data_IF_949622207977
#
_entry.id   IF_949622207977
#
_cell.length_a   1.000
_cell.length_b   1.000
_cell.length_c   1.000
_cell.angle_alpha   90.00
_cell.angle_beta   90.00
_cell.angle_gamma   90.00
#
_symmetry.space_group_name_H-M   'P 1'
#
loop_
_entity.id
_entity.type
_entity.pdbx_description
1 polymer ?
#
# COMPACT_ATOMS: atom_id res chain seq x y z
N UNK A 1 -0.43 -16.51 14.13
CA UNK A 1 1.13 -15.74 15.20
C UNK A 1 0.04 -14.76 15.76
N UNK A 2 0.14 -14.87 17.26
CA UNK A 2 -0.68 -13.72 17.88
C UNK A 2 0.02 -12.17 17.49
N UNK A 3 -0.40 -11.50 17.35
CA UNK A 3 -0.26 -10.06 16.72
C UNK A 3 -0.96 -8.90 18.08
N UNK A 4 -2.05 -8.84 18.22
CA UNK A 4 -3.00 -8.67 19.49
C UNK A 4 -2.84 -9.03 20.90
N UNK A 5 -2.78 -8.60 21.84
CA UNK A 5 -3.29 -8.97 23.00
C UNK A 5 -4.45 -8.21 23.37
N UNK A 6 -5.35 -8.83 23.64
CA UNK A 6 -6.87 -8.07 24.39
C UNK A 6 -7.09 -9.07 26.30
N UNK A 7 -6.97 -7.65 26.73
CA UNK A 7 -7.23 -7.82 28.04
C UNK A 7 -8.39 -7.23 29.40
N UNK A 8 -9.32 -8.25 29.32
CA UNK A 8 -10.53 -7.51 30.19
C UNK A 8 -10.81 -8.96 30.85
N UNK A 9 -11.18 -8.79 32.41
CA UNK A 9 -11.68 -9.54 33.49
C UNK A 9 -13.28 -9.87 33.28
N UNK A 10 -13.81 -8.94 32.72
CA UNK A 10 -15.39 -9.58 32.54
C UNK A 10 -15.83 -10.39 31.97
N UNK A 11 -16.34 -11.66 32.68
CA UNK A 11 -16.64 -13.17 31.54
C UNK A 11 -17.32 -12.63 30.23
N UNK A 12 -18.62 -11.56 30.49
CA UNK A 12 -19.20 -10.97 29.73
C UNK A 12 -18.76 -10.59 28.88
N UNK A 13 -17.79 -9.44 29.18
CA UNK A 13 -17.07 -8.60 27.81
C UNK A 13 -16.33 -9.26 27.11
N UNK A 14 -15.40 -10.56 27.45
CA UNK A 14 -14.05 -11.08 26.88
C UNK A 14 -15.21 -12.01 25.77
N UNK A 15 -16.55 -12.22 26.28
CA UNK A 15 -17.39 -13.32 25.11
C UNK A 15 -17.52 -12.71 24.15
N UNK A 16 -17.86 -11.03 23.93
CA UNK A 16 -18.01 -10.00 23.06
C UNK A 16 -17.14 -9.83 22.61
N UNK A 17 -16.11 -9.23 22.98
CA UNK A 17 -14.76 -9.55 22.20
C UNK A 17 -14.05 -10.39 21.70
N UNK A 18 -14.09 -11.60 22.15
CA UNK A 18 -13.71 -12.57 21.33
C UNK A 18 -14.19 -12.60 19.92
N UNK A 19 -16.11 -12.80 20.43
CA UNK A 19 -16.78 -12.81 19.01
C UNK A 19 -16.80 -11.43 17.70
N UNK A 20 -16.31 -10.66 18.51
CA UNK A 20 -16.12 -9.32 17.53
C UNK A 20 -14.82 -9.43 16.70
N UNK A 21 -13.87 -9.73 17.86
CA UNK A 21 -12.14 -9.97 17.41
C UNK A 21 -12.45 -10.70 15.95
N UNK A 22 -12.84 -11.92 16.28
CA UNK A 22 -12.34 -13.07 14.78
C UNK A 22 -13.24 -12.54 13.72
N UNK A 23 -14.06 -11.75 13.94
CA UNK A 23 -14.62 -11.09 12.44
C UNK A 23 -13.66 -9.78 12.20
N UNK A 24 -13.03 -8.94 13.25
CA UNK A 24 -11.85 -7.83 12.74
C UNK A 24 -10.84 -7.94 12.62
N UNK A 25 -9.96 -9.52 13.37
CA UNK A 25 -9.02 -9.23 13.78
C UNK A 25 -7.92 -10.81 13.22
N UNK A 26 -9.25 -11.59 12.83
CA UNK A 26 -8.70 -13.32 12.44
C UNK A 26 -8.30 -13.73 13.72
N UNK A 27 -7.13 -15.19 13.76
CA UNK A 27 -6.90 -15.99 14.90
C UNK A 27 -5.78 -15.37 15.51
N UNK A 28 -4.96 -14.10 15.06
CA UNK A 28 -3.75 -12.90 15.82
C UNK A 28 -3.79 -12.41 16.83
N UNK A 29 -5.28 -13.21 18.08
CA UNK A 29 -5.64 -12.32 19.01
C UNK A 29 -5.21 -13.38 20.33
N UNK A 30 -4.70 -12.76 20.65
CA UNK A 30 -4.09 -13.86 22.47
C UNK A 30 -4.69 -12.98 23.32
N UNK A 31 -6.09 -13.77 24.57
CA UNK A 31 -6.25 -13.00 25.46
C UNK A 31 -5.84 -13.29 26.61
N UNK A 32 -5.97 -11.82 27.65
CA UNK A 32 -5.83 -12.39 29.29
C UNK A 32 -6.93 -12.00 29.95
N UNK A 33 -7.13 -12.56 30.94
CA UNK A 33 -8.46 -11.69 32.44
C UNK A 33 -7.58 -11.38 33.53
N UNK A 34 -6.30 -11.08 33.51
CA UNK A 34 -5.63 -10.37 34.54
C UNK A 34 -4.23 -9.92 34.36
N UNK A 35 -3.28 -9.25 34.61
CA UNK A 35 -1.94 -8.85 34.89
C UNK A 35 -1.09 -9.73 34.83
N UNK A 36 -1.22 -10.43 35.53
CA UNK A 36 -0.70 -11.96 35.68
C UNK A 36 -0.56 -12.49 34.18
N UNK A 37 -1.68 -13.38 33.93
CA UNK A 37 -1.97 -13.95 32.45
C UNK A 37 -1.55 -13.02 31.67
N UNK A 38 -1.92 -11.46 31.49
CA UNK A 38 -1.12 -10.38 30.10
C UNK A 38 0.43 -10.36 30.38
N UNK A 39 0.50 -10.67 31.53
CA UNK A 39 2.46 -10.32 31.46
C UNK A 39 2.52 -11.80 30.90
N UNK A 40 2.39 -13.35 31.17
CA UNK A 40 3.05 -14.02 30.75
C UNK A 40 2.59 -14.18 29.10
N UNK A 41 1.48 -13.96 28.91
CA UNK A 41 1.01 -13.64 27.27
C UNK A 41 2.41 -13.08 26.58
N UNK A 42 2.35 -11.68 27.27
CA UNK A 42 3.48 -11.09 26.21
C UNK A 42 4.49 -11.32 26.20
N UNK A 43 5.26 -12.30 27.33
CA UNK A 43 6.71 -12.82 27.78
C UNK A 43 6.65 -13.82 26.29
N UNK A 44 5.56 -14.71 26.13
CA UNK A 44 5.40 -15.82 25.05
C UNK A 44 5.26 -15.20 23.55
N UNK A 45 4.68 -14.46 22.95
CA UNK A 45 4.46 -13.98 22.21
C UNK A 45 5.29 -12.29 21.89
N UNK A 46 6.29 -12.35 22.65
CA UNK A 46 6.72 -10.72 22.84
C UNK A 46 7.64 -10.35 21.66
N UNK A 47 8.25 -11.22 20.17
CA UNK A 47 8.30 -11.19 19.10
C UNK A 47 7.64 -10.98 18.03
N UNK A 48 6.13 -11.01 18.40
CA UNK A 48 4.89 -11.31 17.28
C UNK A 48 3.72 -10.53 17.78
N UNK A 49 3.63 -9.99 19.26
CA UNK A 49 2.60 -8.51 19.48
C UNK A 49 2.89 -7.29 18.91
N UNK A 50 2.07 -6.46 18.70
CA UNK A 50 2.41 -5.25 17.69
C UNK A 50 1.57 -4.17 18.29
N UNK A 51 0.44 -4.61 19.05
CA UNK A 51 -0.71 -3.60 19.95
C UNK A 51 -1.66 -4.62 20.92
N UNK A 52 -1.53 -3.44 21.82
CA UNK A 52 -2.28 -4.28 22.77
C UNK A 52 -3.84 -3.20 23.45
N UNK A 53 -4.82 -3.87 23.38
CA UNK A 53 -5.89 -3.44 23.66
C UNK A 53 -6.76 -4.03 25.77
N UNK A 54 -7.01 -3.07 26.50
CA UNK A 54 -6.28 -3.30 27.76
C UNK A 54 -7.42 -2.57 28.93
N UNK A 55 -8.27 -3.68 29.65
CA UNK A 55 -9.07 -2.86 30.77
C UNK A 55 -8.55 -2.18 31.85
N UNK A 56 -8.47 -0.93 32.09
CA UNK A 56 -8.29 -0.02 33.08
C UNK A 56 -7.92 -0.56 34.28
N UNK A 57 -9.00 -0.96 34.89
CA UNK A 57 -9.30 -1.54 36.15
C UNK A 57 -9.61 -2.87 35.81
N UNK A 58 -7.52 -3.63 36.43
CA UNK A 58 -8.00 -5.26 36.30
C UNK A 58 -8.46 -5.54 37.36
N UNK A 59 -8.85 -6.75 38.07
CA UNK A 59 -8.47 -7.31 39.53
C UNK A 59 -7.32 -7.52 40.35
N UNK A 60 -6.04 -7.49 39.90
CA UNK A 60 -4.94 -7.50 40.05
C UNK A 60 -3.90 -5.97 39.66
N UNK A 61 -4.55 -5.25 39.20
CA UNK A 61 -4.27 -4.06 38.88
C UNK A 61 -5.23 -3.01 38.33
N UNK A 62 -5.76 -2.61 39.49
CA UNK A 62 -6.95 -1.77 39.61
C UNK A 62 -6.83 -0.47 39.01
N UNK A 63 -5.45 0.10 39.02
CA UNK A 63 -5.03 1.71 39.00
C UNK A 63 -4.37 1.53 37.47
N UNK A 64 -4.40 0.95 36.66
CA UNK A 64 -3.76 0.72 35.20
C UNK A 64 -2.49 0.55 35.34
N UNK A 65 -1.96 -0.47 35.99
CA UNK A 65 -0.36 -1.11 36.65
C UNK A 65 0.13 -1.53 34.89
N UNK A 66 -0.92 -2.21 34.54
CA UNK A 66 -0.14 -3.53 33.35
C UNK A 66 -0.25 -2.51 32.04
N UNK A 67 -0.91 -1.06 32.32
CA UNK A 67 -0.92 -0.05 31.06
C UNK A 67 0.72 0.08 31.05
N UNK A 68 1.05 0.60 32.34
CA UNK A 68 2.34 1.17 32.17
C UNK A 68 3.77 -0.11 32.24
N UNK A 69 2.95 -0.91 32.52
CA UNK A 69 4.60 -2.54 31.91
C UNK A 69 4.10 -2.18 30.38
N UNK A 70 3.00 -2.31 29.98
CA UNK A 70 3.40 -2.58 28.51
C UNK A 70 3.80 -1.03 27.77
N UNK A 71 3.12 -0.18 27.87
CA UNK A 71 4.06 0.86 27.69
C UNK A 71 5.62 1.11 27.83
N UNK A 72 6.16 0.63 28.91
CA UNK A 72 7.90 0.42 29.18
C UNK A 72 8.24 -0.59 27.89
N UNK A 73 7.67 -1.62 27.87
CA UNK A 73 7.91 -2.64 26.67
C UNK A 73 7.67 -2.30 25.89
N UNK A 74 7.56 -0.63 25.43
CA UNK A 74 7.28 -0.11 23.82
C UNK A 74 6.10 -0.83 22.71
N UNK A 75 5.58 -1.52 23.68
CA UNK A 75 3.91 -1.93 23.12
C UNK A 75 2.66 -0.70 23.26
N UNK A 76 2.21 -0.41 22.10
CA UNK A 76 1.31 0.87 22.05
C UNK A 76 0.06 0.24 22.53
N UNK A 77 -0.67 0.89 23.79
CA UNK A 77 -1.51 0.53 24.36
C UNK A 77 -2.82 1.24 23.73
N UNK A 78 -3.78 0.55 23.84
CA UNK A 78 -5.20 1.70 23.67
C UNK A 78 -5.80 0.93 25.17
N UNK A 79 -6.63 2.23 25.38
CA UNK A 79 -7.52 1.81 27.09
C UNK A 79 -8.61 1.27 26.93
N UNK A 80 -9.38 0.68 27.35
CA UNK A 80 -10.78 0.23 28.31
C UNK A 80 -11.25 0.80 28.83
N UNK A 81 -12.00 2.40 29.25
CA UNK A 81 -12.54 2.75 30.47
C UNK A 81 -13.92 2.88 30.67
N UNK A 82 -14.16 2.57 31.94
CA UNK A 82 -15.83 2.85 32.24
C UNK A 82 -16.09 4.50 32.43
N UNK A 83 -15.47 5.19 32.15
CA UNK A 83 -15.40 6.53 32.69
C UNK A 83 -15.14 7.42 31.85
N UNK A 84 -15.84 8.99 31.60
CA UNK A 84 -15.80 9.52 30.75
C UNK A 84 -14.80 10.82 31.67
N UNK A 85 -14.54 10.70 32.71
CA UNK A 85 -13.38 11.66 33.53
C UNK A 85 -12.87 12.07 32.75
N UNK A 86 -12.58 13.44 32.42
CA UNK A 86 -11.47 14.47 31.95
C UNK A 86 -10.02 14.52 32.77
N UNK A 87 -10.52 14.17 33.75
CA UNK A 87 -8.78 14.55 34.42
C UNK A 87 -7.90 12.62 34.24
N UNK A 88 -8.92 11.63 34.09
CA UNK A 88 -8.33 10.73 33.89
C UNK A 88 -7.54 10.01 32.52
N UNK A 89 -8.52 11.40 31.46
CA UNK A 89 -8.27 10.93 30.39
C UNK A 89 -6.88 11.67 30.21
N UNK A 90 -6.52 13.01 30.57
CA UNK A 90 -5.23 13.80 30.25
C UNK A 90 -4.22 12.47 31.31
N UNK A 91 -4.29 12.23 32.19
CA UNK A 91 -3.40 11.02 32.75
C UNK A 91 -2.91 10.22 31.85
N UNK A 92 -3.93 9.39 30.98
CA UNK A 92 -3.61 8.63 30.16
C UNK A 92 -2.84 9.19 29.21
N UNK A 93 -3.78 10.23 28.24
CA UNK A 93 -2.87 10.87 27.15
C UNK A 93 -1.29 11.04 27.62
N UNK A 94 -1.00 11.83 29.07
CA UNK A 94 0.13 12.21 29.36
C UNK A 94 1.03 10.87 29.22
N UNK A 95 0.73 9.89 29.98
CA UNK A 95 1.48 8.36 29.74
C UNK A 95 1.89 7.61 28.55
N UNK A 96 1.31 8.63 27.31
CA UNK A 96 1.95 7.69 25.99
C UNK A 96 0.95 6.98 25.24
N UNK A 97 -0.01 6.67 26.24
CA UNK A 97 -1.53 5.58 25.11
C UNK A 97 -1.38 6.13 23.77
N UNK A 98 -1.93 4.95 22.89
CA UNK A 98 -2.28 5.56 21.42
C UNK A 98 -3.77 5.79 21.76
N UNK A 99 -4.91 5.71 21.99
CA UNK A 99 -5.99 5.74 22.42
C UNK A 99 -6.76 5.14 23.73
N UNK A 100 -7.58 6.17 24.01
CA UNK A 100 -8.80 5.07 25.19
C UNK A 100 -10.23 5.21 24.62
N UNK A 101 -10.77 4.20 24.76
CA UNK A 101 -12.18 4.09 24.66
C UNK A 101 -13.48 3.63 25.87
N UNK A 102 -14.30 4.44 25.39
CA UNK A 102 -15.04 4.45 27.19
C UNK A 102 -16.01 3.38 26.54
N UNK A 103 -16.37 2.38 27.53
CA UNK A 103 -17.38 0.77 27.65
C UNK A 103 -18.78 0.87 27.48
N UNK A 104 -19.13 2.05 27.11
CA UNK A 104 -20.42 2.47 27.35
C UNK A 104 -21.54 1.03 26.08
N UNK A 105 -21.03 0.58 25.14
CA UNK A 105 -21.75 -0.27 24.07
C UNK A 105 -20.75 -0.79 23.30
N UNK A 106 -21.62 -2.24 22.64
CA UNK A 106 -20.75 -2.99 22.04
C UNK A 106 -20.44 -2.07 20.48
N UNK A 107 -20.83 -1.16 20.46
CA UNK A 107 -19.84 0.01 19.43
C UNK A 107 -18.70 0.15 20.06
N UNK A 108 -18.52 0.95 21.07
CA UNK A 108 -17.37 0.57 21.45
C UNK A 108 -16.15 0.03 21.65
N UNK A 109 -16.59 -1.44 21.60
CA UNK A 109 -15.63 -2.15 21.99
C UNK A 109 -15.43 -2.89 20.05
N UNK A 110 -16.26 -2.42 19.04
CA UNK A 110 -15.97 -2.73 18.28
C UNK A 110 -14.82 -1.76 17.48
N UNK A 111 -15.15 -0.35 17.84
CA UNK A 111 -14.14 0.69 17.63
C UNK A 111 -12.68 0.24 18.00
N UNK A 112 -12.71 -0.12 19.24
CA UNK A 112 -11.47 -0.67 19.81
C UNK A 112 -10.79 -1.55 19.46
N UNK A 113 -11.27 -2.35 18.77
CA UNK A 113 -10.45 -3.77 17.88
C UNK A 113 -10.51 -3.11 16.80
N UNK A 114 -11.44 -1.98 16.14
CA UNK A 114 -10.61 -1.21 14.66
C UNK A 114 -9.51 -0.23 15.01
N UNK A 115 -9.43 0.30 16.25
CA UNK A 115 -8.19 0.60 16.39
C UNK A 115 -7.08 0.21 16.37
N UNK A 116 -6.85 -1.02 17.40
CA UNK A 116 -5.94 -2.09 17.23
C UNK A 116 -5.41 -2.16 15.87
N UNK A 117 -6.35 -2.95 15.33
CA UNK A 117 -6.10 -3.39 13.95
C UNK A 117 -5.41 -2.05 13.06
N UNK A 118 -6.00 -1.06 13.13
CA UNK A 118 -5.38 0.00 12.32
C UNK A 118 -3.67 0.68 13.00
N UNK A 119 -3.63 0.46 14.42
CA UNK A 119 -2.65 0.76 15.04
C UNK A 119 -1.47 -0.12 14.28
N UNK A 120 -1.83 -1.39 14.05
CA UNK A 120 -0.70 -2.60 13.58
C UNK A 120 -0.64 -1.63 11.96
N UNK A 121 -1.31 -1.60 11.07
CA UNK A 121 -1.30 -1.25 9.41
C UNK A 121 -0.85 -0.22 9.44
N UNK A 122 -0.44 0.64 10.49
CA UNK A 122 -0.14 2.35 10.25
C UNK A 122 1.17 2.22 10.13
N UNK A 123 2.19 1.28 10.30
CA UNK A 123 3.60 1.29 10.71
C UNK A 123 3.96 0.51 9.25
N UNK A 124 3.18 0.38 8.18
CA UNK A 124 3.56 0.69 7.25
C UNK A 124 3.16 1.99 6.26
N UNK A 125 2.35 3.23 6.91
CA UNK A 125 2.40 4.44 6.11
C UNK A 125 3.00 5.13 6.31
N UNK A 126 3.71 5.96 5.46
CA UNK A 126 4.64 7.07 5.60
C UNK A 126 3.87 8.36 5.40
N UNK A 127 4.26 8.99 6.59
CA UNK A 127 3.62 10.70 6.76
C UNK A 127 4.56 11.64 6.96
N UNK A 128 4.82 12.88 5.96
CA UNK A 128 5.64 13.73 6.25
C UNK A 128 4.90 14.93 6.83
N UNK A 129 5.70 15.35 7.94
CA UNK A 129 5.25 16.34 8.85
C UNK A 129 6.22 17.93 8.41
N UNK A 130 5.76 18.35 7.98
CA UNK A 130 6.41 19.67 7.50
C UNK A 130 6.38 20.96 8.07
N UNK A 131 7.23 21.70 9.40
CA UNK A 131 6.51 22.70 10.43
C UNK A 131 7.73 23.29 9.97
N UNK A 132 8.05 24.47 10.24
CA UNK A 132 9.50 25.38 11.19
C UNK A 132 9.77 25.21 12.63
N UNK A 133 8.29 25.21 13.27
CA UNK A 133 8.48 25.75 14.45
C UNK A 133 9.11 23.92 14.95
N UNK A 134 10.03 23.44 15.56
CA UNK A 134 11.12 22.65 15.87
C UNK A 134 10.34 21.86 17.11
N UNK A 135 9.44 22.99 17.88
CA UNK A 135 8.46 22.61 19.32
C UNK A 135 7.38 21.92 18.61
N UNK A 136 6.42 22.23 17.88
CA UNK A 136 5.48 22.06 16.90
C UNK A 136 5.60 21.18 15.82
N UNK A 137 6.72 20.46 15.57
CA UNK A 137 7.15 19.40 14.14
C UNK A 137 7.09 18.37 14.97
N UNK A 138 8.09 18.41 16.52
CA UNK A 138 8.00 17.42 17.60
C UNK A 138 6.87 16.83 18.41
N UNK A 139 5.79 18.08 18.33
CA UNK A 139 4.81 17.46 19.04
C UNK A 139 3.73 16.84 18.17
N UNK A 140 3.52 16.93 16.99
CA UNK A 140 2.74 16.03 15.53
C UNK A 140 3.65 14.85 15.70
N UNK A 141 5.27 15.10 15.35
CA UNK A 141 5.49 13.70 14.84
C UNK A 141 5.02 13.28 15.98
N UNK A 142 5.29 13.61 17.83
CA UNK A 142 4.97 12.33 18.19
C UNK A 142 3.57 11.81 18.71
N UNK A 143 2.31 12.95 18.21
CA UNK A 143 1.57 12.44 17.56
C UNK A 143 1.21 10.91 17.06
N UNK A 144 1.81 11.30 15.69
CA UNK A 144 1.50 10.32 14.70
C UNK A 144 2.04 9.22 15.17
N UNK A 145 3.73 9.06 15.74
CA UNK A 145 4.39 8.04 16.54
C UNK A 145 3.52 7.15 17.49
N UNK A 146 2.76 7.65 18.38
CA UNK A 146 1.62 7.07 19.20
C UNK A 146 0.82 6.15 18.12
N UNK A 147 0.51 6.99 17.19
CA UNK A 147 -0.32 5.88 16.18
C UNK A 147 0.11 5.05 15.19
N UNK A 148 1.63 4.97 15.52
CA UNK A 148 2.55 3.89 14.67
C UNK A 148 2.94 4.54 14.01
N UNK A 149 2.66 5.38 13.23
CA UNK A 149 3.01 5.75 11.72
C UNK A 149 4.55 6.13 11.66
N UNK A 150 4.91 5.72 10.22
CA UNK A 150 6.37 6.16 9.89
C UNK A 150 6.21 7.33 9.59
N UNK A 151 7.11 8.46 10.52
CA UNK A 151 7.08 9.76 10.21
C UNK A 151 8.28 10.60 10.07
N UNK A 152 8.39 11.03 8.79
CA UNK A 152 9.09 11.96 8.20
C UNK A 152 9.45 13.23 8.53
N UNK A 153 10.06 14.35 8.28
CA UNK A 153 9.75 15.64 8.74
C UNK A 153 10.99 16.59 7.86
N UNK A 154 10.39 17.51 7.47
CA UNK A 154 10.92 18.64 7.26
C UNK A 154 10.77 19.95 8.24
N UNK A 155 11.63 20.86 7.40
CA UNK A 155 11.38 22.30 8.14
C UNK A 155 10.59 23.67 6.86
N UNK A 156 10.78 23.25 6.30
CA UNK A 156 9.96 23.65 4.67
C UNK A 156 9.51 23.30 3.62
N UNK A 157 9.01 23.74 2.64
CA UNK A 157 8.57 23.17 1.30
C UNK A 157 9.68 22.47 0.51
N UNK A 158 10.58 23.58 0.79
CA UNK A 158 11.96 22.77 -0.05
C UNK A 158 12.64 21.32 0.21
N UNK A 159 12.49 21.38 1.42
CA UNK A 159 13.25 20.17 2.17
C UNK A 159 12.10 19.46 2.08
N UNK A 160 10.39 19.53 2.08
CA UNK A 160 9.48 18.39 1.98
C UNK A 160 9.48 17.83 0.39
N UNK A 161 9.51 18.59 -0.53
CA UNK A 161 9.60 18.28 -1.99
C UNK A 161 11.20 17.28 -1.96
N UNK A 162 12.47 17.52 -1.88
CA UNK A 162 13.26 16.44 -1.51
C UNK A 162 13.30 15.13 -0.57
N UNK A 163 11.95 15.43 0.40
CA UNK A 163 11.82 14.05 1.15
C UNK A 163 10.98 13.40 -0.04
N UNK A 164 9.70 14.08 -0.56
CA UNK A 164 9.17 13.08 -1.08
C UNK A 164 9.83 12.21 -2.38
N UNK A 165 10.70 12.82 -2.96
CA UNK A 165 11.70 12.53 -4.08
C UNK A 165 12.12 11.28 -3.51
N UNK A 166 12.84 11.16 -2.17
CA UNK A 166 13.56 10.19 -1.70
C UNK A 166 12.84 9.14 -1.29
N UNK A 167 11.42 9.47 -0.93
CA UNK A 167 10.55 8.41 -0.06
C UNK A 167 8.98 8.76 -0.87
N UNK A 168 9.06 7.79 -1.97
CA UNK A 168 7.96 7.98 -3.06
C UNK A 168 6.76 7.12 -2.24
N UNK A 169 6.43 6.34 -1.04
CA UNK A 169 5.84 5.71 -0.30
C UNK A 169 4.69 6.89 0.43
N UNK A 170 5.58 8.08 0.77
CA UNK A 170 4.76 9.21 1.67
C UNK A 170 3.33 9.00 1.03
N UNK A 171 1.86 9.23 2.05
CA UNK A 171 1.04 9.34 1.72
C UNK A 171 -0.05 10.22 1.61
N UNK A 172 1.03 11.04 3.38
CA UNK A 172 0.19 11.78 4.07
C UNK A 172 0.70 12.99 3.95
N UNK A 173 0.93 14.32 3.90
CA UNK A 173 1.77 15.49 4.28
C UNK A 173 0.81 16.51 5.07
N UNK A 174 1.39 16.70 6.47
CA UNK A 174 0.87 17.85 7.34
C UNK A 174 1.96 19.15 7.27
N UNK A 175 1.40 20.38 6.58
CA UNK A 175 2.01 21.33 6.86
C UNK A 175 1.29 22.20 7.41
N UNK A 176 2.80 23.13 7.57
CA UNK A 176 2.08 24.70 8.34
C UNK A 176 1.76 25.77 7.11
N UNK A 177 1.17 26.77 7.60
CA UNK A 177 1.10 27.58 6.55
C UNK A 177 2.62 28.73 6.53
N UNK A 178 2.87 28.98 7.51
CA UNK A 178 3.89 30.00 7.81
C UNK A 178 5.80 29.42 7.88
N UNK A 179 6.16 29.17 6.68
CA UNK A 179 7.27 28.34 6.79
C UNK A 179 8.14 29.32 5.91
N UNK A 180 9.56 29.10 6.26
CA UNK A 180 10.86 29.90 5.36
C UNK A 180 10.65 29.12 4.14
N UNK A 181 11.19 29.79 3.11
CA UNK A 181 12.36 29.46 1.65
C UNK A 181 10.68 29.27 0.83
N UNK A 182 9.64 28.24 1.13
CA UNK A 182 8.89 27.66 0.87
C UNK A 182 7.60 27.49 1.72
N UNK A 183 6.62 28.33 1.43
CA UNK A 183 5.27 28.42 2.08
C UNK A 183 4.67 26.99 2.38
N UNK A 184 3.64 26.65 2.93
CA UNK A 184 2.69 25.87 3.12
C UNK A 184 1.73 25.93 1.41
N UNK A 185 1.39 27.11 0.95
CA UNK A 185 0.69 27.26 -0.50
C UNK A 185 1.60 26.75 -1.44
N UNK A 186 2.47 27.37 -1.61
CA UNK A 186 3.71 27.08 -2.61
C UNK A 186 4.19 25.25 -2.83
N UNK A 187 4.03 24.81 -1.06
CA UNK A 187 4.20 23.41 -1.19
C UNK A 187 3.33 22.43 -1.80
N UNK A 188 1.83 22.92 -1.21
CA UNK A 188 0.27 22.36 -1.64
C UNK A 188 0.91 22.33 -3.59
N UNK A 189 1.49 23.34 -3.85
CA UNK A 189 1.00 23.56 -5.41
C UNK A 189 1.78 22.66 -6.17
N UNK A 190 3.38 22.56 -5.47
CA UNK A 190 4.28 22.12 -5.81
C UNK A 190 4.29 20.38 -6.06
N UNK A 191 3.34 20.13 -4.98
CA UNK A 191 3.21 18.40 -4.66
C UNK A 191 2.55 18.24 -5.97
N UNK A 192 1.06 19.32 -5.75
CA UNK A 192 -0.49 19.01 -7.25
C UNK A 192 0.17 18.81 -8.53
N UNK A 193 1.55 19.57 -8.99
CA UNK A 193 1.78 19.97 -9.82
C UNK A 193 2.97 18.38 -10.53
N UNK A 194 3.60 17.60 -9.22
CA UNK A 194 4.29 16.53 -9.52
C UNK A 194 3.59 15.32 -9.17
N UNK A 195 2.64 15.35 -8.12
CA UNK A 195 2.07 14.13 -7.42
C UNK A 195 0.25 14.30 -8.01
N UNK A 196 -0.32 13.32 -7.88
CA UNK A 196 -1.41 13.18 -8.14
C UNK A 196 -2.03 12.86 -6.94
N UNK A 197 -3.16 13.91 -6.87
CA UNK A 197 -4.24 13.71 -5.22
C UNK A 197 -4.46 12.20 -4.92
N UNK A 198 -4.85 11.54 -5.42
CA UNK A 198 -4.98 9.89 -5.51
C UNK A 198 -4.08 8.94 -4.46
N UNK A 199 -2.65 9.85 -4.70
CA UNK A 199 -1.63 9.22 -3.96
C UNK A 199 -0.98 9.98 -3.05
N UNK A 200 -1.07 11.18 -2.57
CA UNK A 200 -1.18 12.39 -1.69
C UNK A 200 -1.99 13.07 -0.88
N UNK A 201 -2.91 12.59 -0.19
CA UNK A 201 -3.16 13.78 0.96
C UNK A 201 -2.68 14.83 1.32
N UNK A 202 -3.16 16.07 1.96
CA UNK A 202 -2.39 16.91 2.27
C UNK A 202 -3.15 17.30 3.14
N UNK A 203 -2.90 17.62 4.40
CA UNK A 203 -3.59 18.61 5.33
C UNK A 203 -3.29 19.97 5.80
N UNK A 204 -3.39 20.90 5.45
CA UNK A 204 -2.87 22.17 5.96
C UNK A 204 -3.10 22.40 7.70
N UNK A 205 -2.09 23.28 7.80
CA UNK A 205 -2.58 23.24 9.33
C UNK A 205 -2.61 25.07 9.69
N UNK A 206 -3.33 25.94 10.04
CA UNK A 206 -3.27 27.49 10.10
C UNK A 206 -3.64 27.60 11.93
N UNK A 207 -3.09 29.19 11.59
CA UNK A 207 -3.43 29.61 13.19
C UNK A 207 -4.32 30.10 13.50
N UNK A 208 -4.63 30.54 14.53
CA UNK A 208 -6.34 30.95 15.02
C UNK A 208 -5.98 32.91 14.41
N UNK A 209 -7.51 32.93 13.71
CA UNK A 209 -7.55 34.43 13.27
C UNK A 209 -7.52 34.28 11.74
N UNK A 210 -7.19 32.80 11.19
CA UNK A 210 -6.73 32.66 9.69
C UNK A 210 -8.08 31.78 8.93
N UNK A 211 -9.02 32.41 9.32
CA UNK A 211 -10.18 31.81 8.56
C UNK A 211 -10.29 32.10 6.32
N UNK A 212 -9.24 32.48 6.43
CA UNK A 212 -8.91 32.52 5.07
C UNK A 212 -8.05 31.75 4.25
N UNK A 213 -6.96 31.53 5.46
CA UNK A 213 -6.08 29.85 4.83
C UNK A 213 -6.80 29.08 4.75
N UNK A 214 -7.50 28.64 5.88
CA UNK A 214 -7.96 27.52 5.76
C UNK A 214 -8.58 26.96 4.75
N UNK A 215 -9.58 27.73 3.92
CA UNK A 215 -10.29 27.98 2.80
C UNK A 215 -9.04 28.17 1.43
N UNK A 216 -7.90 28.58 1.66
CA UNK A 216 -6.56 28.55 0.69
C UNK A 216 -6.26 27.47 0.53
N UNK A 217 -5.78 26.61 1.79
CA UNK A 217 -5.31 25.54 1.53
C UNK A 217 -6.18 24.00 0.50
N UNK A 218 -7.51 24.37 0.64
CA UNK A 218 -8.48 23.75 -0.41
C UNK A 218 -8.78 23.93 -1.50
N UNK A 219 -8.36 25.19 -1.50
CA UNK A 219 -8.73 25.97 -3.29
C UNK A 219 -7.31 25.54 -3.76
N UNK A 220 -6.23 25.32 -3.32
CA UNK A 220 -4.90 25.19 -3.75
C UNK A 220 -4.76 23.44 -4.41
N UNK A 221 -6.02 22.80 -3.46
CA UNK A 221 -5.84 21.54 -3.79
C UNK A 221 -5.48 20.67 -2.36
N UNK A 222 -5.43 21.12 -0.81
CA UNK A 222 -5.40 20.27 -0.05
C UNK A 222 -6.51 19.43 0.18
N UNK A 223 -6.44 17.81 0.89
CA UNK A 223 -7.49 17.72 1.12
C UNK A 223 -8.37 17.76 2.34
N UNK A 224 -7.63 18.50 3.13
CA UNK A 224 -8.59 18.75 4.49
C UNK A 224 -7.67 19.93 5.17
N UNK A 225 -8.06 20.99 6.21
CA UNK A 225 -7.14 21.49 7.36
C UNK A 225 -7.56 20.85 8.64
N UNK A 226 -6.95 21.73 9.64
CA UNK A 226 -7.01 21.93 10.76
C UNK A 226 -6.40 22.97 11.55
N UNK A 227 -7.30 23.67 12.24
CA UNK A 227 -6.57 25.21 12.94
C UNK A 227 -6.14 24.82 14.18
N UNK A 228 -5.06 25.59 14.57
CA UNK A 228 -4.30 25.45 15.72
C UNK A 228 -4.70 26.70 16.89
N UNK A 229 -4.84 26.13 18.33
CA UNK A 229 -4.41 24.85 18.61
C UNK A 229 -5.70 23.70 18.12
N UNK A 230 -5.75 22.73 18.12
CA UNK A 230 -6.19 21.23 18.14
C UNK A 230 -6.34 20.80 19.27
N UNK A 231 -7.28 19.69 19.25
CA UNK A 231 -7.80 18.58 20.02
C UNK A 231 -7.02 17.45 19.28
N UNK A 232 -6.22 16.75 20.14
CA UNK A 232 -5.68 15.36 19.71
C UNK A 232 -7.01 14.48 18.85
N UNK A 233 -8.42 14.48 19.50
CA UNK A 233 -9.20 13.23 18.70
C UNK A 233 -9.55 13.78 17.54
N UNK A 234 -9.56 15.55 17.08
CA UNK A 234 -9.66 15.99 15.99
C UNK A 234 -8.64 15.97 14.98
N UNK A 235 -7.38 15.62 14.93
CA UNK A 235 -6.17 15.72 15.00
C UNK A 235 -6.58 14.47 13.96
N UNK A 236 -6.34 13.15 14.70
CA UNK A 236 -6.35 12.20 14.63
C UNK A 236 -7.29 11.30 13.29
N UNK A 237 -8.85 12.05 13.85
CA UNK A 237 -10.23 11.69 13.19
C UNK A 237 -9.54 12.15 11.68
N UNK A 238 -8.40 13.56 10.93
CA UNK A 238 -8.18 14.09 10.11
C UNK A 238 -7.47 13.45 9.28
N UNK A 239 -6.13 12.95 10.49
CA UNK A 239 -5.28 12.12 9.52
C UNK A 239 -5.27 10.62 9.08
N UNK A 240 -6.77 10.04 10.09
CA UNK A 240 -7.14 9.14 9.48
C UNK A 240 -8.05 8.92 8.37
N UNK A 241 -9.13 9.49 8.30
CA UNK A 241 -10.22 9.93 7.48
C UNK A 241 -8.99 9.87 5.98
N UNK A 242 -7.80 10.62 5.91
CA UNK A 242 -7.41 10.90 4.48
C UNK A 242 -6.59 9.73 4.22
N UNK A 243 -5.96 9.08 5.34
CA UNK A 243 -5.37 7.65 4.24
C UNK A 243 -5.87 6.61 4.42
N UNK A 244 -7.04 6.39 5.24
CA UNK A 244 -8.38 5.68 4.66
C UNK A 244 -8.77 5.97 3.07
N UNK A 245 -9.19 7.28 2.64
CA UNK A 245 -9.25 8.21 1.78
C UNK A 245 -8.52 7.54 0.59
N UNK A 246 -6.59 7.66 0.88
CA UNK A 246 -6.31 7.14 -0.14
C UNK A 246 -6.00 5.32 -0.07
N UNK A 247 -5.90 4.80 1.07
CA UNK A 247 -5.55 3.59 0.79
C UNK A 247 -7.31 2.79 -0.01
N UNK A 248 -8.50 3.71 -0.03
CA UNK A 248 -9.45 2.73 -0.58
C UNK A 248 -9.15 3.49 -2.38
N UNK A 249 -8.58 4.56 -2.42
CA UNK A 249 -8.31 5.01 -3.67
C UNK A 249 -7.18 4.55 -4.47
N UNK A 250 -6.27 3.85 -3.92
CA UNK A 250 -5.26 2.92 -4.38
C UNK A 250 -5.64 1.50 -4.69
N UNK A 251 -6.50 0.83 -3.36
CA UNK A 251 -7.32 -0.33 -3.68
C UNK A 251 -8.13 -0.29 -4.95
N UNK A 252 -9.13 1.09 -5.30
CA UNK A 252 -9.91 0.75 -6.45
C UNK A 252 -9.01 0.85 -7.53
N UNK A 253 -7.91 1.87 -7.72
CA UNK A 253 -6.98 1.63 -8.84
C UNK A 253 -6.43 0.32 -8.90
N UNK A 254 -6.02 -0.47 -7.92
CA UNK A 254 -5.56 -1.56 -8.16
C UNK A 254 -6.23 -2.73 -8.99
N UNK A 255 -7.53 -2.92 -8.24
CA UNK A 255 -8.46 -3.59 -8.75
C UNK A 255 -8.99 -2.97 -10.06
N UNK A 256 -9.55 -2.01 -10.74
CA UNK A 256 -9.66 -0.98 -11.84
C UNK A 256 -8.34 -1.51 -13.05
N UNK A 257 -7.20 -1.49 -12.75
CA UNK A 257 -5.87 -1.58 -13.46
C UNK A 257 -5.68 -3.00 -13.23
N UNK A 258 -5.67 -3.70 -12.48
CA UNK A 258 -4.92 -5.41 -12.54
C UNK A 258 -5.86 -6.46 -13.11
N UNK A 259 -5.20 -7.50 -13.68
CA UNK A 259 -5.86 -8.80 -14.17
C UNK A 259 -5.82 -9.73 -12.77
N UNK A 260 -6.90 -9.92 -12.38
CA UNK A 260 -7.37 -10.41 -11.30
C UNK A 260 -6.78 -11.72 -11.16
N UNK A 261 -6.75 -12.37 -11.49
CA UNK A 261 -5.76 -14.00 -12.14
C UNK A 261 -4.68 -13.67 -11.92
N UNK A 262 -3.75 -13.13 -12.09
CA UNK A 262 -2.10 -12.75 -12.67
C UNK A 262 -1.73 -11.47 -11.36
N UNK A 263 -2.80 -10.62 -11.32
CA UNK A 263 -2.09 -9.20 -10.63
C UNK A 263 -1.16 -8.55 -11.40
N UNK A 264 -0.93 -8.59 -13.00
CA UNK A 264 -0.28 -8.19 -13.98
C UNK A 264 -1.33 -7.20 -14.22
N UNK A 265 -1.06 -5.64 -14.68
CA UNK A 265 -1.41 -4.83 -15.24
C UNK A 265 -2.62 -5.59 -16.34
N UNK A 266 -3.70 -4.61 -16.38
CA UNK A 266 -5.03 -5.06 -17.75
C UNK A 266 -4.32 -4.87 -18.91
N UNK A 267 -5.63 -5.33 -19.93
CA UNK A 267 -5.55 -4.55 -20.97
C UNK A 267 -5.81 -3.68 -21.53
N UNK A 268 -6.74 -2.73 -20.55
CA UNK A 268 -6.97 -1.03 -20.44
C UNK A 268 -5.96 -0.44 -20.05
N UNK A 269 -5.38 -0.74 -18.71
CA UNK A 269 -4.39 -0.02 -18.28
C UNK A 269 -3.14 0.29 -19.39
N UNK A 270 -2.54 -1.14 -19.73
CA UNK A 270 -1.43 -1.23 -20.88
C UNK A 270 -2.03 -0.58 -22.33
N UNK A 271 -3.43 -0.21 -23.02
CA UNK A 271 -3.42 0.61 -23.69
C UNK A 271 -2.82 2.33 -23.50
N UNK A 272 -3.36 2.44 -21.99
CA UNK A 272 -3.67 4.00 -22.12
C UNK A 272 -2.42 4.24 -21.30
N UNK A 273 -1.69 3.38 -20.86
CA UNK A 273 -0.36 3.40 -20.33
C UNK A 273 1.16 3.28 -21.55
N UNK A 274 1.14 2.49 -22.31
CA UNK A 274 1.52 2.48 -23.26
C UNK A 274 1.40 3.34 -24.40
N UNK A 275 0.38 3.56 -24.63
CA UNK A 275 0.56 5.10 -25.90
C UNK A 275 1.04 6.33 -24.92
N UNK A 276 1.36 6.97 -24.00
CA UNK A 276 1.80 7.87 -23.06
C UNK A 276 3.55 8.04 -23.42
N UNK A 277 3.79 6.26 -23.18
CA UNK A 277 5.40 6.37 -23.06
C UNK A 277 5.90 6.29 -24.21
N UNK A 278 5.01 5.63 -25.48
CA UNK A 278 5.38 5.70 -26.91
C UNK A 278 5.32 7.37 -27.48
N UNK A 279 4.42 8.04 -26.95
CA UNK A 279 4.39 9.63 -27.15
C UNK A 279 5.50 10.20 -26.62
N UNK A 280 5.98 10.11 -25.53
CA UNK A 280 7.39 10.47 -25.02
C UNK A 280 9.06 9.84 -25.45
N UNK A 281 8.61 8.43 -25.69
CA UNK A 281 9.98 8.18 -26.71
C UNK A 281 9.88 8.96 -27.96
N UNK A 282 8.92 9.14 -28.95
CA UNK A 282 8.97 9.92 -29.84
C UNK A 282 9.30 11.16 -29.90
N UNK A 283 8.83 11.68 -28.49
CA UNK A 283 9.28 13.32 -28.42
C UNK A 283 10.92 13.23 -27.86
N UNK A 284 11.59 12.27 -27.27
CA UNK A 284 12.79 12.13 -27.07
C UNK A 284 13.80 11.81 -28.17
N UNK A 285 13.04 11.47 -29.49
CA UNK A 285 13.78 10.34 -30.14
C UNK A 285 13.92 8.99 -30.03
N UNK A 286 13.66 8.68 -29.34
CA UNK A 286 14.25 7.04 -28.96
C UNK A 286 12.96 5.93 -29.43
N UNK A 287 14.17 4.76 -29.77
CA UNK A 287 12.88 3.48 -30.46
C UNK A 287 12.35 3.03 -28.96
N UNK A 288 11.16 2.97 -29.48
CA UNK A 288 10.34 2.03 -29.08
C UNK A 288 10.06 0.37 -29.66
N UNK A 289 10.44 -0.44 -28.08
CA UNK A 289 9.68 -2.17 -29.21
C UNK A 289 8.41 -2.19 -28.10
N UNK A 290 7.46 -2.65 -28.99
CA UNK A 290 6.54 -3.69 -28.29
C UNK A 290 6.57 -5.50 -28.56
N UNK A 291 6.08 -6.21 -27.29
CA UNK A 291 6.04 -7.45 -27.82
C UNK A 291 4.82 -8.29 -27.32
N UNK A 292 4.18 -8.98 -28.00
CA UNK A 292 3.05 -9.60 -27.57
C UNK A 292 3.51 -11.31 -27.50
N UNK A 293 3.56 -11.56 -26.19
CA UNK A 293 3.79 -13.07 -25.58
C UNK A 293 2.84 -13.75 -25.58
N UNK A 294 2.39 -15.31 -26.39
CA UNK A 294 1.44 -16.08 -25.78
C UNK A 294 1.99 -17.31 -25.22
N UNK A 295 1.13 -18.25 -24.29
CA UNK A 295 1.34 -19.76 -23.84
C UNK A 295 1.19 -20.57 -24.58
N UNK A 296 2.36 -21.15 -24.97
CA UNK A 296 2.32 -22.04 -26.22
C UNK A 296 1.31 -23.16 -25.32
N UNK A 297 0.29 -23.87 -26.47
CA UNK A 297 -0.52 -24.85 -25.77
C UNK A 297 -1.47 -24.98 -24.93
N UNK A 298 -1.53 -23.56 -24.62
CA UNK A 298 -2.08 -23.68 -23.16
C UNK A 298 -3.49 -24.36 -23.30
N UNK A 299 -4.74 -24.26 -24.37
CA UNK A 299 -5.57 -24.93 -23.98
C UNK A 299 -5.42 -26.72 -23.83
N UNK A 300 -4.23 -27.42 -24.68
CA UNK A 300 -3.63 -28.50 -23.72
C UNK A 300 -3.80 -28.88 -22.42
N UNK A 301 -2.91 -27.78 -21.78
CA UNK A 301 -2.84 -27.67 -20.19
C UNK A 301 -4.12 -27.63 -19.75
N UNK A 302 -5.16 -26.94 -20.28
CA UNK A 302 -6.68 -26.70 -19.71
C UNK A 302 -7.43 -28.41 -19.45
N UNK A 303 -6.89 -28.82 -20.75
CA UNK A 303 -7.83 -29.92 -21.29
C UNK A 303 -7.06 -31.40 -20.40
N UNK A 304 -5.83 -31.21 -20.02
CA UNK A 304 -5.21 -32.16 -19.15
C UNK A 304 -5.18 -32.05 -17.82
N UNK A 305 -5.11 -30.97 -17.39
CA UNK A 305 -5.39 -30.59 -15.54
C UNK A 305 -6.50 -29.80 -15.07
N UNK A 306 -7.30 -29.44 -15.79
CA UNK A 306 -8.49 -28.86 -15.94
C UNK A 306 -8.06 -27.14 -15.70
N UNK A 307 -8.91 -26.45 -15.65
CA UNK A 307 -9.17 -24.80 -15.39
C UNK A 307 -8.35 -24.44 -14.44
N UNK A 308 -8.00 -25.10 -13.33
CA UNK A 308 -7.49 -24.23 -11.93
C UNK A 308 -5.87 -24.86 -12.40
N UNK A 309 -5.29 -26.17 -13.49
CA UNK A 309 -4.17 -25.89 -13.41
C UNK A 309 -3.48 -25.02 -14.80
N UNK A 310 -4.55 -24.43 -15.51
CA UNK A 310 -4.36 -23.74 -16.00
C UNK A 310 -4.02 -22.09 -15.67
N UNK A 311 -5.48 -21.58 -14.51
CA UNK A 311 -4.75 -20.95 -13.61
C UNK A 311 -3.50 -20.63 -13.11
N UNK A 312 -3.06 -21.98 -12.27
CA UNK A 312 -1.55 -22.30 -11.84
C UNK A 312 -0.47 -21.96 -12.51
N UNK A 313 -0.84 -22.24 -14.07
CA UNK A 313 0.21 -21.93 -14.61
C UNK A 313 0.61 -20.55 -15.31
N UNK A 314 -0.65 -19.98 -15.27
CA UNK A 314 -0.77 -18.38 -15.84
C UNK A 314 -0.18 -17.59 -14.68
N UNK A 315 -0.50 -17.95 -13.96
CA UNK A 315 0.20 -17.30 -12.18
C UNK A 315 1.55 -17.09 -12.18
N UNK A 316 2.27 -18.43 -12.30
CA UNK A 316 3.04 -18.69 -12.42
C UNK A 316 4.32 -18.13 -13.37
N UNK A 317 3.87 -18.19 -14.34
CA UNK A 317 4.48 -17.79 -16.12
C UNK A 317 4.08 -15.96 -15.87
N UNK A 318 2.85 -15.32 -15.44
CA UNK A 318 2.77 -13.38 -14.94
C UNK A 318 3.98 -13.28 -13.82
N UNK A 319 4.14 -14.03 -12.85
CA UNK A 319 4.91 -13.99 -11.95
C UNK A 319 6.47 -13.75 -12.27
N UNK A 320 6.98 -14.90 -13.24
CA UNK A 320 8.29 -14.67 -13.63
C UNK A 320 8.76 -13.90 -15.09
N UNK A 321 7.55 -13.78 -15.83
CA UNK A 321 7.69 -12.28 -16.55
C UNK A 321 7.51 -11.11 -15.88
N UNK A 322 6.43 -10.99 -14.71
CA UNK A 322 6.93 -9.36 -14.03
C UNK A 322 8.56 -9.34 -13.56
N UNK A 323 8.88 -10.20 -12.61
CA UNK A 323 10.20 -9.94 -12.02
C UNK A 323 11.07 -9.98 -13.00
N UNK A 324 11.36 -10.69 -14.48
CA UNK A 324 12.22 -10.46 -15.83
C UNK A 324 12.26 -8.71 -16.02
N UNK A 325 10.67 -8.51 -16.47
CA UNK A 325 10.63 -7.50 -17.22
C UNK A 325 10.91 -5.97 -16.71
N UNK A 326 11.13 -6.20 -15.24
CA UNK A 326 10.91 -4.55 -14.78
C UNK A 326 12.59 -4.00 -15.11
N UNK A 327 12.47 -2.88 -15.64
CA UNK A 327 11.14 -1.72 -15.25
C UNK A 327 9.92 -1.29 -16.60
N UNK A 328 10.17 -2.28 -17.26
CA UNK A 328 9.26 -2.11 -18.20
C UNK A 328 8.03 -2.46 -18.33
N UNK A 329 6.67 -1.68 -18.94
CA UNK A 329 5.52 -2.05 -18.79
C UNK A 329 4.91 -3.36 -19.43
N UNK A 330 4.74 -4.89 -18.26
CA UNK A 330 4.27 -5.82 -18.68
C UNK A 330 2.75 -5.62 -18.69
N UNK A 331 1.91 -6.59 -19.02
CA UNK A 331 0.53 -6.67 -19.33
C UNK A 331 -0.11 -7.92 -19.45
N UNK A 332 -1.12 -8.50 -19.02
CA UNK A 332 -2.08 -9.39 -19.44
C UNK A 332 -2.61 -8.84 -20.46
N UNK A 333 -2.83 -9.17 -21.46
CA UNK A 333 -4.18 -8.41 -22.71
C UNK A 333 -5.16 -9.52 -23.06
N UNK A 334 -4.90 -11.03 -22.92
CA UNK A 334 -5.74 -11.87 -23.41
C UNK A 334 -5.95 -13.09 -22.31
N UNK A 335 -6.25 -13.43 -22.85
CA UNK A 335 -6.76 -15.29 -22.30
C UNK A 335 -5.38 -15.56 -21.41
N UNK A 336 -4.53 -15.93 -22.61
CA UNK A 336 -3.57 -16.68 -22.52
C UNK A 336 -2.31 -15.96 -22.91
N UNK A 337 -2.39 -14.32 -23.37
CA UNK A 337 -2.03 -13.74 -23.87
C UNK A 337 -1.12 -12.22 -22.86
N UNK A 338 0.03 -11.85 -23.39
CA UNK A 338 0.52 -10.94 -22.53
C UNK A 338 1.05 -9.98 -23.40
N UNK A 339 1.21 -8.61 -22.99
CA UNK A 339 1.94 -7.21 -23.68
C UNK A 339 3.27 -7.02 -23.05
N UNK A 340 4.04 -6.64 -23.72
CA UNK A 340 5.19 -6.34 -23.41
C UNK A 340 5.67 -4.96 -24.12
N UNK A 341 6.00 -3.41 -23.33
CA UNK A 341 6.35 -2.72 -23.90
C UNK A 341 7.26 -1.82 -23.34
N UNK A 342 8.67 -1.65 -24.30
CA UNK A 342 10.27 -1.73 -23.95
C UNK A 342 10.53 -0.32 -24.42
N UNK A 343 10.36 0.97 -23.72
CA UNK A 343 11.25 2.15 -24.51
C UNK A 343 12.52 2.14 -24.38
N UNK A 344 13.87 2.25 -25.33
CA UNK A 344 14.39 3.02 -25.72
C UNK A 344 15.25 1.31 -25.81
N UNK A 345 14.73 0.05 -26.14
CA UNK A 345 15.26 -0.88 -26.58
C UNK A 345 14.91 -0.66 -28.18
N UNK A 346 16.53 -1.04 -28.71
CA UNK A 346 16.26 -0.90 -30.41
C UNK A 346 15.68 -2.28 -30.81
N UNK A 347 15.69 -3.32 -31.87
CA UNK A 347 15.18 -4.28 -32.29
C UNK A 347 16.20 -5.51 -32.24
N UNK A 348 17.58 -5.18 -31.66
CA UNK A 348 18.21 -6.36 -31.76
C UNK A 348 18.14 -7.03 -30.33
N UNK A 349 18.35 -5.49 -29.29
CA UNK A 349 18.03 -5.71 -27.66
C UNK A 349 16.99 -6.18 -27.43
N UNK A 350 15.99 -5.93 -27.80
CA UNK A 350 14.49 -6.31 -27.60
C UNK A 350 14.53 -7.75 -27.77
N UNK A 351 14.68 -8.05 -29.08
CA UNK A 351 14.98 -9.46 -29.38
C UNK A 351 15.75 -10.94 -28.64
N UNK A 352 17.21 -9.85 -28.29
CA UNK A 352 17.89 -10.63 -27.52
C UNK A 352 17.30 -10.82 -25.88
N UNK A 353 16.69 -9.78 -25.43
CA UNK A 353 15.80 -9.57 -24.02
C UNK A 353 14.40 -10.79 -24.03
N UNK A 354 13.72 -10.96 -25.12
CA UNK A 354 12.88 -11.89 -25.50
C UNK A 354 13.19 -12.62 -25.60
N UNK A 355 14.18 -13.76 -25.72
CA UNK A 355 14.44 -14.92 -26.62
C UNK A 355 15.20 -15.52 -24.71
N UNK A 356 15.94 -14.51 -23.97
CA UNK A 356 16.18 -15.06 -22.55
C UNK A 356 15.21 -15.00 -22.18
N UNK A 357 14.23 -14.22 -21.74
CA UNK A 357 12.50 -14.50 -21.37
C UNK A 357 12.40 -15.70 -21.61
N UNK A 358 11.86 -15.87 -22.79
CA UNK A 358 11.50 -17.86 -23.84
C UNK A 358 12.04 -18.56 -22.90
N UNK A 359 13.83 -18.74 -22.60
CA UNK A 359 14.51 -19.54 -22.27
C UNK A 359 14.23 -19.57 -20.97
N UNK A 360 14.22 -18.52 -20.30
CA UNK A 360 13.76 -18.50 -18.95
C UNK A 360 12.91 -19.18 -18.44
N UNK A 361 11.38 -19.17 -19.09
CA UNK A 361 10.33 -19.32 -18.98
C UNK A 361 10.14 -21.26 -19.28
N UNK A 362 10.48 -21.52 -20.63
CA UNK A 362 10.72 -22.97 -20.95
C UNK A 362 11.60 -24.29 -19.66
N UNK A 363 12.88 -23.10 -19.16
CA UNK A 363 13.81 -23.72 -18.39
C UNK A 363 13.13 -23.97 -16.86
N UNK A 364 11.69 -23.04 -16.98
CA UNK A 364 10.43 -23.58 -15.61
C UNK A 364 10.04 -24.91 -15.66
N UNK A 365 9.56 -25.44 -14.19
CA UNK A 365 8.99 -26.06 -13.95
C UNK A 365 7.49 -25.53 -12.76
N UNK A 366 6.51 -25.54 -14.28
CA UNK A 366 5.17 -25.17 -13.00
C UNK A 366 4.58 -26.13 -12.37
N UNK A 367 4.10 -25.93 -10.85
CA UNK A 367 3.36 -26.66 -10.28
C UNK A 367 1.78 -26.76 -10.32
N UNK A 368 1.13 -27.65 -11.05
CA UNK A 368 -0.40 -26.90 -11.78
C UNK A 368 -1.48 -27.83 -10.73
N UNK A 369 -0.97 -28.81 -10.09
CA UNK A 369 -1.95 -29.26 -9.15
C UNK A 369 -1.15 -30.28 -7.66
N UNK A 370 -0.73 -29.71 -6.90
CA UNK A 370 -0.31 -30.07 -5.77
C UNK A 370 0.68 -31.13 -5.58
N UNK A 371 1.35 -31.91 -6.24
CA UNK A 371 1.64 -33.13 -7.19
C UNK A 371 1.54 -33.59 -8.89
N UNK A 372 1.45 -32.25 -9.36
CA UNK A 372 1.51 -32.31 -10.73
C UNK A 372 2.72 -31.42 -11.22
N UNK A 373 3.55 -31.80 -12.04
CA UNK A 373 4.27 -30.65 -12.86
C UNK A 373 4.29 -30.95 -13.89
N UNK A 374 4.39 -29.39 -14.77
CA UNK A 374 4.42 -29.06 -16.46
C UNK A 374 5.55 -28.14 -16.32
N UNK A 375 5.71 -28.53 -17.88
CA UNK A 375 6.93 -27.88 -18.44
C UNK A 375 5.27 -26.54 -19.86
N UNK A 376 6.02 -25.09 -19.41
CA UNK A 376 5.37 -24.64 -20.65
C UNK A 376 6.55 -23.76 -21.58
N UNK A 377 6.11 -23.34 -22.67
CA UNK A 377 6.89 -22.65 -23.52
C UNK A 377 6.22 -21.29 -23.83
N UNK A 378 6.77 -20.40 -24.58
CA UNK A 378 5.46 -19.21 -24.92
C UNK A 378 6.62 -18.67 -26.40
N UNK A 379 5.33 -17.95 -26.76
CA UNK A 379 5.52 -17.60 -28.79
C UNK A 379 5.96 -16.01 -28.11
N UNK A 380 6.42 -15.73 -28.74
CA UNK A 380 6.91 -14.22 -28.91
C UNK A 380 6.89 -13.59 -29.83
N UNK A 381 6.30 -12.26 -30.51
CA UNK A 381 6.07 -11.89 -31.88
C UNK A 381 6.82 -9.99 -31.07
N UNK A 382 7.70 -9.64 -31.75
CA UNK A 382 8.30 -8.52 -31.78
C UNK A 382 8.24 -7.20 -32.79
N UNK A 383 8.08 -6.13 -32.35
CA UNK A 383 8.02 -4.44 -33.40
C UNK A 383 8.40 -3.55 -32.90
N UNK A 384 9.56 -2.99 -33.56
CA UNK A 384 10.34 -1.55 -33.20
C UNK A 384 10.29 -0.92 -33.75
N UNK A 385 9.79 0.38 -33.29
CA UNK A 385 9.89 1.59 -34.72
C UNK A 385 9.96 2.49 -33.64
N UNK A 386 10.78 3.98 -34.51
CA UNK A 386 11.39 5.44 -34.10
C UNK A 386 9.78 6.42 -34.45
N UNK A 387 9.07 7.06 -33.77
CA UNK A 387 8.62 7.90 -34.26
C UNK A 387 6.74 7.04 -34.45
N UNK A 388 6.81 5.84 -33.92
CA UNK A 388 5.90 5.00 -34.48
C UNK A 388 4.53 5.22 -33.76
N UNK A 389 3.41 4.29 -33.82
CA UNK A 389 2.21 4.68 -33.44
C UNK A 389 1.97 3.03 -32.58
N UNK A 390 1.35 3.56 -31.12
CA UNK A 390 1.12 1.87 -30.62
C UNK A 390 0.58 1.20 -31.18
N UNK A 391 -0.52 1.20 -32.01
CA UNK A 391 -1.36 0.22 -32.65
C UNK A 391 -0.43 -0.51 -33.97
N UNK A 392 0.13 0.00 -34.76
CA UNK A 392 0.92 -0.15 -35.64
C UNK A 392 2.16 -1.10 -34.96
N UNK A 393 2.62 -1.10 -34.08
CA UNK A 393 3.63 -1.91 -33.31
C UNK A 393 3.45 -3.32 -32.64
N UNK A 394 1.59 -2.89 -32.53
CA UNK A 394 1.01 -4.21 -31.95
C UNK A 394 0.72 -4.91 -32.78
N UNK A 395 0.21 -4.78 -33.84
CA UNK A 395 -0.15 -4.97 -34.72
C UNK A 395 0.82 -6.03 -35.57
N UNK A 396 1.88 -5.36 -35.98
CA UNK A 396 3.19 -5.97 -36.46
C UNK A 396 4.02 -7.45 -35.40
N UNK A 397 3.88 -6.50 -34.11
CA UNK A 397 3.98 -7.67 -33.20
C UNK A 397 3.17 -9.05 -32.93
N UNK A 398 1.67 -8.65 -33.14
CA UNK A 398 0.70 -9.91 -33.73
C UNK A 398 1.31 -10.70 -34.99
N UNK A 399 1.49 -9.97 -36.14
CA UNK A 399 1.87 -11.11 -37.14
C UNK A 399 3.24 -11.88 -36.84
N UNK A 400 4.12 -11.14 -36.02
CA UNK A 400 4.96 -11.78 -35.87
C UNK A 400 5.23 -13.25 -34.74
N UNK A 401 4.32 -12.80 -33.70
CA UNK A 401 3.84 -13.96 -33.16
C UNK A 401 3.13 -15.09 -33.33
N UNK A 402 2.40 -14.85 -34.65
CA UNK A 402 1.83 -15.67 -35.11
C UNK A 402 2.36 -16.69 -36.72
N UNK A 403 3.60 -15.54 -36.96
CA UNK A 403 4.80 -16.81 -37.58
C UNK A 403 5.63 -17.43 -36.32
N UNK A 404 6.01 -16.95 -35.27
CA UNK A 404 6.01 -18.05 -34.21
C UNK A 404 5.58 -19.08 -33.78
N UNK A 405 4.20 -18.91 -33.85
CA UNK A 405 3.42 -20.08 -33.51
C UNK A 405 3.07 -21.09 -34.87
N UNK A 406 3.10 -20.71 -36.19
CA UNK A 406 3.54 -21.60 -37.24
C UNK A 406 4.60 -22.25 -37.34
N UNK A 407 5.78 -21.69 -37.34
CA UNK A 407 6.79 -22.02 -37.11
C UNK A 407 7.49 -23.28 -36.29
N UNK A 408 6.58 -23.59 -35.17
CA UNK A 408 6.62 -24.67 -34.16
C UNK A 408 7.01 -24.23 -32.89
N UNK A 409 6.54 -22.65 -32.43
CA UNK A 409 6.45 -22.14 -31.41
C UNK A 409 7.47 -22.68 -30.11
N UNK A 410 8.01 -21.90 -29.07
CA UNK A 410 8.76 -21.92 -28.66
C UNK A 410 10.37 -20.76 -29.28
N UNK A 411 9.20 -20.06 -29.83
CA UNK A 411 10.26 -18.72 -31.01
C UNK A 411 9.95 -17.42 -30.33
N UNK A 412 10.68 -16.55 -30.88
CA UNK A 412 11.07 -15.25 -30.81
C UNK A 412 10.98 -14.94 -32.37
N UNK A 413 10.45 -14.02 -32.76
CA UNK A 413 10.04 -13.86 -34.44
C UNK A 413 9.78 -11.95 -34.25
N UNK A 414 10.71 -11.16 -34.36
CA UNK A 414 11.06 -9.89 -34.60
C UNK A 414 10.81 -9.57 -36.53
N UNK A 415 11.29 -7.81 -36.42
CA UNK A 415 11.44 -7.80 -38.04
C UNK A 415 12.69 -8.43 -38.14
N UNK A 416 13.12 -8.79 -39.43
CA UNK A 416 14.31 -9.31 -40.15
C UNK A 416 14.59 -8.23 -41.33
N UNK A 417 15.86 -8.24 -40.90
CA UNK A 417 16.93 -7.84 -41.86
C UNK A 417 16.90 -8.57 -43.45
#
# INVERSE_FOLDING_TARGET
>A
MARYLVVEDSNVVVKILKHLAKATLGEDVVFATSMAAAQQAYQQHQHTLEVALVDLSLPDAPDGELVDYLLEQKLPVVVLTGSSDSHKRDILQAKGIADYVIKESRYSYQYALNMIRRLSHNRQVEVLVVEDSKMARKHIQLLLSLHCYHVHTAEDGVQAMKRLHQHPDIQLVITDYNMPNMDGFELVQAIRHEFEKRRIAIIGLSGQGDNHLSVRFIKNGANDFLNKPFEQEEFFCRVTNNIETITLLKEMEQQANRDFLTGLFNRRYFQDTAGELVTQANKANKPVSAAIIDVDHFKQINDEYGHQGGDAALVHIARLLNELTQPFLLARTGGEEFSLLMPGLNEVKAYEFADALRARVADGIVDVNDDAYTRVTISVGIATGTQAELDELLNRADVHLFQAKESGRNLVVGEQD
#
